data_IF_792893748007
#
_entry.id   IF_792893748007
#
_cell.length_a   1.000
_cell.length_b   1.000
_cell.length_c   1.000
_cell.angle_alpha   90.00
_cell.angle_beta   90.00
_cell.angle_gamma   90.00
#
_symmetry.space_group_name_H-M   'P 1'
#
loop_
_entity.id
_entity.type
_entity.pdbx_description
1 polymer ?
#
# COMPACT_ATOMS: atom_id res chain seq x y z
N UNK A 1 -4.44 18.60 -12.41
CA UNK A 1 -3.75 17.12 -12.69
C UNK A 1 -3.33 16.25 -11.52
N UNK A 2 -3.15 15.05 -11.91
CA UNK A 2 -2.80 14.42 -10.97
C UNK A 2 -1.12 13.78 -11.09
N UNK A 3 -0.59 14.02 -9.91
CA UNK A 3 0.74 13.60 -10.08
C UNK A 3 1.27 11.56 -10.31
N UNK A 4 2.28 11.82 -10.98
CA UNK A 4 2.66 10.42 -11.16
C UNK A 4 2.73 9.72 -10.36
N UNK A 5 2.83 9.43 -8.72
CA UNK A 5 2.65 8.78 -7.70
C UNK A 5 0.92 8.70 -7.39
N UNK A 6 0.19 9.72 -7.46
CA UNK A 6 -1.34 9.70 -7.23
C UNK A 6 -1.98 8.56 -8.65
N UNK A 7 -1.34 8.51 -9.87
CA UNK A 7 -1.91 8.01 -10.99
C UNK A 7 -1.45 6.55 -10.67
N UNK A 8 0.20 5.95 -10.18
CA UNK A 8 0.51 4.87 -10.01
C UNK A 8 -0.30 4.10 -8.82
N UNK A 9 -0.66 4.71 -7.51
CA UNK A 9 -1.56 4.41 -6.53
C UNK A 9 -2.87 3.97 -7.11
N UNK A 10 -3.12 5.09 -7.58
CA UNK A 10 -5.01 4.71 -8.37
C UNK A 10 -4.90 2.87 -9.03
N UNK A 11 -4.06 3.14 -9.91
CA UNK A 11 -3.68 1.84 -10.62
C UNK A 11 -3.49 0.47 -10.13
N UNK A 12 -2.92 0.80 -9.14
CA UNK A 12 -2.61 -0.63 -7.92
C UNK A 12 -3.77 -1.09 -7.28
N UNK A 13 -4.65 -0.11 -6.55
CA UNK A 13 -5.51 -0.30 -6.03
C UNK A 13 -6.62 -0.73 -6.64
N UNK A 14 -6.90 -0.61 -7.79
CA UNK A 14 -7.57 -0.70 -8.77
C UNK A 14 -7.73 -2.57 -9.18
N UNK A 15 -5.93 -2.74 -9.68
CA UNK A 15 -5.85 -3.82 -9.92
C UNK A 15 -6.06 -5.01 -9.08
N UNK A 16 -5.54 -4.57 -7.27
CA UNK A 16 -5.90 -5.60 -6.16
C UNK A 16 -7.02 -5.38 -5.91
N UNK A 17 -8.07 -4.54 -6.02
CA UNK A 17 -9.49 -5.04 -5.58
C UNK A 17 -9.86 -5.64 -6.45
N UNK A 18 -9.56 -5.95 -8.06
CA UNK A 18 -10.21 -6.50 -9.19
C UNK A 18 -9.71 -7.79 -9.16
N UNK A 19 -8.60 -8.27 -8.12
CA UNK A 19 -8.11 -8.93 -8.17
C UNK A 19 -8.78 -10.24 -6.54
N UNK A 20 -9.15 -9.71 -6.20
CA UNK A 20 -9.97 -9.94 -5.00
C UNK A 20 -9.35 -9.38 -3.39
N UNK A 21 -8.86 -8.83 -3.98
CA UNK A 21 -7.53 -8.25 -2.17
C UNK A 21 -8.94 -6.60 -2.01
N UNK A 22 -9.01 -6.71 -0.56
CA UNK A 22 -9.70 -5.12 -0.30
C UNK A 22 -8.12 -4.22 0.35
N UNK A 23 -8.43 -3.46 -0.80
CA UNK A 23 -7.17 -2.29 -0.36
C UNK A 23 -7.97 -0.89 -0.50
N UNK A 24 -7.23 0.25 -0.01
CA UNK A 24 -7.55 1.21 -0.03
C UNK A 24 -6.47 1.79 0.31
N UNK A 25 -6.72 3.40 -0.37
CA UNK A 25 -5.74 4.54 -0.15
C UNK A 25 -5.54 5.20 1.30
N UNK A 26 -4.60 4.67 2.28
CA UNK A 26 -4.40 5.25 3.34
C UNK A 26 -4.29 7.21 3.21
N UNK A 27 -5.17 7.70 3.87
CA UNK A 27 -4.89 9.40 3.61
C UNK A 27 -4.37 9.71 5.22
N UNK A 28 -3.10 10.20 5.18
CA UNK A 28 -3.14 11.05 6.34
C UNK A 28 -2.60 12.27 6.51
N UNK A 29 -3.51 12.43 5.92
CA UNK A 29 -3.66 14.25 5.53
C UNK A 29 -4.38 15.21 6.92
N UNK A 30 -4.26 15.98 7.99
CA UNK A 30 -5.07 16.28 8.91
C UNK A 30 -6.43 16.70 8.59
N UNK A 31 -6.86 16.37 9.73
CA UNK A 31 -8.09 17.28 9.72
C UNK A 31 -8.33 18.68 9.55
N UNK A 32 -8.43 19.18 8.83
CA UNK A 32 -8.64 20.69 7.96
C UNK A 32 -9.36 21.73 9.51
N UNK A 33 -8.99 22.90 9.88
CA UNK A 33 -9.36 23.42 11.35
C UNK A 33 -9.87 24.87 10.55
N UNK A 34 -11.31 25.00 10.35
CA UNK A 34 -11.61 26.27 9.26
C UNK A 34 -11.37 27.63 10.19
N UNK A 35 -11.35 27.52 11.66
CA UNK A 35 -11.13 28.97 12.36
C UNK A 35 -9.76 28.79 12.54
N UNK A 36 -8.73 28.27 12.46
CA UNK A 36 -7.40 28.39 12.67
C UNK A 36 -6.49 28.15 11.51
N UNK A 37 -7.42 27.94 9.92
CA UNK A 37 -6.99 28.11 8.95
C UNK A 37 -5.70 27.21 8.40
N UNK A 38 -5.88 26.54 9.59
CA UNK A 38 -4.63 25.52 9.19
C UNK A 38 -4.82 23.64 9.38
N UNK A 39 -4.18 22.99 8.79
CA UNK A 39 -4.61 21.42 9.09
C UNK A 39 -4.19 21.18 10.54
N UNK A 40 -4.86 20.09 11.42
CA UNK A 40 -4.37 19.33 13.03
C UNK A 40 -4.06 18.59 11.97
N UNK A 41 -2.89 17.84 12.93
CA UNK A 41 -2.11 16.88 13.18
C UNK A 41 -3.22 15.97 13.89
N UNK A 42 -3.75 14.94 14.00
CA UNK A 42 -4.18 13.54 14.73
C UNK A 42 -3.64 12.93 15.26
N UNK A 43 -3.25 13.11 16.21
CA UNK A 43 -2.35 12.67 17.52
C UNK A 43 -2.24 10.98 17.27
N UNK A 44 -4.04 10.20 16.99
CA UNK A 44 -4.12 8.70 17.44
C UNK A 44 -3.54 8.58 15.71
N UNK A 45 -2.91 9.13 14.66
CA UNK A 45 -2.69 8.81 13.44
C UNK A 45 -1.06 8.31 13.92
N UNK A 46 -0.57 7.35 12.90
CA UNK A 46 0.89 5.87 13.18
C UNK A 46 1.30 6.70 12.44
N UNK A 47 3.27 7.68 12.60
CA UNK A 47 3.59 8.10 11.46
C UNK A 47 4.11 7.07 10.69
N UNK A 48 4.58 7.29 9.00
CA UNK A 48 4.91 6.44 8.07
C UNK A 48 4.30 5.38 7.67
N UNK A 49 2.96 5.53 7.88
CA UNK A 49 1.91 4.61 7.58
C UNK A 49 1.96 4.35 5.92
N UNK A 50 1.90 3.04 5.10
CA UNK A 50 2.29 2.99 3.80
C UNK A 50 0.87 3.63 2.95
N UNK A 51 1.06 4.29 2.01
CA UNK A 51 0.00 4.72 1.13
C UNK A 51 -0.75 4.23 0.86
N UNK A 52 -0.53 2.73 0.68
CA UNK A 52 -1.92 1.62 0.01
C UNK A 52 -1.96 0.73 1.55
N UNK A 53 -2.68 0.46 1.57
CA UNK A 53 -3.01 -0.84 2.77
C UNK A 53 -3.65 -1.99 2.45
N UNK A 54 -4.00 -3.46 2.53
CA UNK A 54 -5.21 -4.08 2.10
C UNK A 54 -4.79 -5.60 2.54
N UNK A 55 -5.61 -6.22 2.78
CA UNK A 55 -5.90 -7.60 3.22
C UNK A 55 -5.57 -8.75 2.23
N UNK A 56 -5.04 -9.85 2.00
CA UNK A 56 -4.75 -10.67 1.52
C UNK A 56 -6.27 -11.37 1.13
N UNK A 57 -6.60 -12.05 -0.34
CA UNK A 57 -7.36 -12.87 -0.16
C UNK A 57 -6.80 -14.30 0.14
N UNK A 58 -7.60 -15.36 0.84
CA UNK A 58 -7.56 -16.42 1.23
C UNK A 58 -6.66 -16.00 2.77
N UNK A 59 -5.41 -15.73 3.11
CA UNK A 59 -4.52 -15.94 4.47
C UNK A 59 -5.45 -14.78 5.22
N UNK A 60 -5.77 -13.98 4.78
CA UNK A 60 -5.90 -12.50 5.53
C UNK A 60 -4.55 -11.37 6.33
N UNK A 61 -3.77 -11.73 5.63
CA UNK A 61 -2.65 -11.09 5.59
C UNK A 61 -2.41 -10.03 5.19
N UNK A 62 -2.10 -9.07 6.53
CA UNK A 62 -2.20 -7.56 5.87
C UNK A 62 -1.05 -7.18 4.75
N UNK A 63 -1.38 -6.30 4.25
CA UNK A 63 -0.24 -6.03 2.71
C UNK A 63 -0.55 -4.18 2.79
N UNK A 64 0.98 -4.01 2.67
CA UNK A 64 1.44 -2.61 2.67
C UNK A 64 2.63 -1.81 1.73
N UNK A 65 2.09 -1.00 0.84
CA UNK A 65 2.64 -1.02 -0.41
C UNK A 65 2.90 0.59 -0.11
N UNK A 66 4.22 1.13 -0.28
CA UNK A 66 4.47 2.85 -0.54
C UNK A 66 5.31 2.88 -1.59
N UNK A 67 4.69 3.68 -1.80
CA UNK A 67 4.57 4.42 -3.67
C UNK A 67 5.41 5.46 -3.61
N UNK A 68 6.86 5.20 -4.40
CA UNK A 68 8.06 6.18 -4.42
C UNK A 68 8.00 6.43 -6.03
N UNK A 69 7.90 7.60 -6.46
CA UNK A 69 8.32 8.21 -7.67
C UNK A 69 9.79 8.23 -8.03
N UNK A 70 10.72 7.88 -8.86
CA UNK A 70 12.14 8.81 -9.55
C UNK A 70 12.66 8.73 -8.05
N UNK A 71 13.29 9.73 -7.88
CA UNK A 71 14.67 9.76 -7.01
C UNK A 71 14.19 9.73 -5.22
N UNK A 72 12.95 10.14 -5.24
CA UNK A 72 12.20 10.17 -3.94
C UNK A 72 12.22 8.67 -3.01
N UNK A 73 12.70 8.86 -1.57
CA UNK A 73 13.19 7.65 -0.78
C UNK A 73 12.54 7.70 0.11
N UNK A 74 12.13 6.62 0.86
CA UNK A 74 11.69 6.07 2.40
C UNK A 74 12.19 6.90 3.43
N UNK A 75 11.28 7.70 4.17
CA UNK A 75 11.47 7.88 5.41
C UNK A 75 11.89 7.18 6.64
N UNK A 76 12.79 7.51 7.91
CA UNK A 76 13.25 6.47 8.37
C UNK A 76 12.06 5.93 9.41
N UNK A 77 10.56 6.91 9.20
CA UNK A 77 9.45 6.63 9.56
C UNK A 77 8.17 5.09 8.68
N UNK A 78 8.55 5.76 7.34
CA UNK A 78 7.99 4.58 6.65
C UNK A 78 8.87 2.95 6.50
N UNK A 79 10.42 3.11 6.63
CA UNK A 79 10.75 2.48 6.87
C UNK A 79 10.21 1.29 8.16
N UNK A 80 10.40 1.66 9.24
CA UNK A 80 9.58 1.26 10.38
C UNK A 80 8.58 0.65 10.01
N UNK A 81 8.16 1.20 9.47
CA UNK A 81 6.07 0.83 9.54
C UNK A 81 6.77 -0.62 8.19
N UNK A 82 6.92 -0.69 7.04
CA UNK A 82 7.11 -1.65 6.51
C UNK A 82 7.85 -2.87 7.08
N UNK A 83 8.88 -2.53 7.99
CA UNK A 83 9.78 -3.82 8.65
C UNK A 83 8.42 -4.45 9.49
N UNK A 84 7.72 -2.92 10.45
CA UNK A 84 6.89 -3.51 11.64
C UNK A 84 5.81 -4.78 10.77
N UNK A 85 5.24 -4.33 9.98
CA UNK A 85 4.55 -5.17 9.22
C UNK A 85 4.89 -6.45 8.81
N UNK A 86 6.09 -6.52 8.06
CA UNK A 86 6.82 -7.48 7.96
C UNK A 86 7.31 -8.57 8.92
N UNK A 87 8.14 -7.89 10.11
CA UNK A 87 7.84 -8.62 11.28
C UNK A 87 6.67 -9.45 11.61
N UNK A 88 5.20 -8.82 11.30
CA UNK A 88 4.37 -9.52 11.94
C UNK A 88 3.21 -10.58 11.08
N UNK A 89 4.53 -10.58 10.26
CA UNK A 89 4.12 -11.91 8.73
C UNK A 89 3.19 -11.31 7.66
N UNK A 90 3.89 -10.07 7.83
CA UNK A 90 2.53 -9.45 6.90
C UNK A 90 3.66 -9.04 5.21
N UNK A 91 3.03 -9.14 4.55
CA UNK A 91 3.32 -8.48 3.09
C UNK A 91 3.21 -6.98 2.96
N UNK A 92 4.74 -6.36 2.69
CA UNK A 92 5.29 -4.98 2.56
C UNK A 92 6.45 -4.64 1.80
N UNK A 93 5.79 -3.63 0.89
CA UNK A 93 7.10 -3.57 -0.32
C UNK A 93 6.92 -2.11 -0.29
N UNK A 94 7.93 -1.31 -1.42
CA UNK A 94 8.25 -0.08 -1.89
C UNK A 94 7.92 -0.63 -3.14
N UNK A 95 6.75 0.04 -4.17
CA UNK A 95 6.36 0.41 -5.42
C UNK A 95 7.01 1.51 -6.21
N UNK A 96 7.76 1.40 -7.40
CA UNK A 96 8.70 2.91 -7.92
C UNK A 96 7.20 2.56 -9.17
N UNK A 97 6.92 1.93 -10.08
CA UNK A 97 6.16 1.64 -11.33
C UNK A 97 5.39 0.39 -11.35
N UNK A 98 4.59 0.62 -12.30
CA UNK A 98 3.49 -1.08 -12.19
C UNK A 98 4.01 -2.01 -12.87
N UNK A 99 5.04 -2.02 -13.21
CA UNK A 99 5.83 -3.80 -13.97
C UNK A 99 6.55 -4.02 -12.52
N UNK A 100 7.04 -2.91 -11.78
CA UNK A 100 7.59 -3.39 -10.19
C UNK A 100 7.03 -3.75 -9.02
N UNK A 101 5.39 -3.22 -9.16
CA UNK A 101 4.42 -3.55 -8.58
C UNK A 101 4.24 -4.76 -8.57
N UNK A 102 4.11 -5.21 -9.64
CA UNK A 102 3.76 -6.90 -10.35
C UNK A 102 4.96 -7.74 -9.75
N UNK A 103 5.67 -7.45 -10.06
CA UNK A 103 7.14 -8.47 -9.65
C UNK A 103 7.41 -8.68 -8.10
N UNK A 104 7.04 -7.19 -7.85
CA UNK A 104 7.16 -7.43 -5.88
C UNK A 104 5.69 -8.07 -5.29
N UNK A 105 4.84 -8.19 -5.80
CA UNK A 105 3.63 -8.77 -5.65
C UNK A 105 3.76 -10.12 -5.35
N UNK A 106 4.39 -10.57 -6.42
CA UNK A 106 4.98 -12.22 -7.05
C UNK A 106 5.56 -13.13 -6.02
N UNK A 107 6.34 -11.86 -5.46
CA UNK A 107 7.70 -12.19 -4.85
C UNK A 107 7.34 -12.33 -3.47
N UNK A 108 6.21 -11.26 -2.99
CA UNK A 108 5.89 -11.28 -1.45
C UNK A 108 4.70 -11.78 -1.08
N UNK A 109 4.02 -12.46 -2.12
CA UNK A 109 2.99 -13.53 -1.75
C UNK A 109 3.23 -15.29 -1.32
N UNK A 110 2.62 -15.61 -0.84
CA UNK A 110 3.19 -17.22 -0.66
C UNK A 110 2.74 -17.96 -1.73
N UNK A 111 2.62 -19.39 -1.70
CA UNK A 111 2.02 -20.02 -3.48
C UNK A 111 0.50 -20.60 -2.81
N UNK A 112 0.40 -20.53 -1.44
CA UNK A 112 -0.97 -20.96 -1.35
C UNK A 112 -1.95 -19.65 -1.86
N UNK A 113 -1.28 -18.24 -1.26
CA UNK A 113 -2.23 -16.96 -1.76
C UNK A 113 -2.05 -17.07 -3.24
N UNK A 114 -1.02 -16.49 -3.59
CA UNK A 114 -0.83 -16.71 -5.65
C UNK A 114 -2.31 -18.14 -5.70
N UNK A 115 -2.09 -19.32 -5.48
CA UNK A 115 -2.86 -20.07 -6.37
C UNK A 115 -4.28 -19.85 -6.00
N UNK A 116 -5.04 -19.20 -4.80
CA UNK A 116 -6.41 -18.84 -4.73
C UNK A 116 -6.42 -17.52 -5.27
N UNK A 117 -5.80 -16.93 -5.84
CA UNK A 117 -6.05 -15.96 -6.38
C UNK A 117 -5.93 -15.95 -8.08
N UNK A 118 -5.27 -16.90 -8.78
CA UNK A 118 -4.94 -17.03 -9.86
C UNK A 118 -6.47 -18.54 -10.45
N UNK A 119 -6.64 -18.87 -9.24
CA UNK A 119 -8.22 -20.15 -9.38
C UNK A 119 -9.06 -18.77 -9.54
N UNK A 120 -9.19 -17.79 -9.50
CA UNK A 120 -10.57 -16.99 -9.19
C UNK A 120 -10.64 -15.74 -9.82
N UNK A 121 -9.24 -15.35 -10.21
CA UNK A 121 -9.39 -14.23 -11.02
C UNK A 121 -7.89 -14.50 -12.26
N UNK A 122 -7.00 -14.97 -11.66
CA UNK A 122 -6.00 -15.25 -13.26
C UNK A 122 -5.50 -14.45 -13.46
N UNK A 123 -4.99 -13.61 -12.09
CA UNK A 123 -3.94 -12.58 -12.46
C UNK A 123 -2.53 -12.31 -12.34
N UNK A 124 -1.78 -13.38 -11.50
CA UNK A 124 -0.23 -13.88 -11.28
C UNK A 124 0.35 -14.59 -12.47
#
# INVERSE_FOLDING_TARGET
MSSASNELTKAIIKVLNSAGFLTWRNNTAGVYDPIKKTFRKNAALKKGVSDILGVIPGSGRILAIEVKIGSDKLSPHQHLFLNDVRDRNGSAFVAKTFDGFLESLKEHLNEEEIKIINKKYKFL
#
